data_IF_154415277416
#
_entry.id   IF_154415277416
#
_cell.length_a   1.000
_cell.length_b   1.000
_cell.length_c   1.000
_cell.angle_alpha   90.00
_cell.angle_beta   90.00
_cell.angle_gamma   90.00
#
_symmetry.space_group_name_H-M   'P 1'
#
loop_
_entity.id
_entity.type
_entity.pdbx_description
1 polymer ?
#
# COMPACT_ATOMS: atom_id res chain seq x y z
N UNK A 1 45.91 16.03 -24.78
CA UNK A 1 46.50 15.30 -23.13
C UNK A 1 45.27 16.33 -22.25
N UNK A 2 44.67 15.73 -21.32
CA UNK A 2 43.77 16.35 -20.69
C UNK A 2 41.89 15.73 -20.77
N UNK A 3 42.04 14.20 -21.28
CA UNK A 3 40.47 13.56 -21.32
C UNK A 3 40.79 11.90 -20.81
N UNK A 4 41.55 11.97 -19.92
CA UNK A 4 41.79 9.97 -19.31
C UNK A 4 41.49 10.34 -17.78
N UNK A 5 41.49 11.43 -16.74
CA UNK A 5 40.99 11.62 -15.54
C UNK A 5 39.83 11.65 -14.83
N UNK A 6 38.46 11.37 -15.70
CA UNK A 6 37.66 11.42 -15.12
C UNK A 6 36.71 9.75 -15.34
N UNK A 7 37.38 8.94 -15.57
CA UNK A 7 36.13 7.70 -15.98
C UNK A 7 36.67 6.99 -14.77
N UNK A 8 37.57 7.37 -13.97
CA UNK A 8 38.13 5.78 -13.00
C UNK A 8 37.28 6.48 -11.33
N UNK A 9 36.95 7.21 -10.92
CA UNK A 9 35.67 7.98 -9.91
C UNK A 9 34.26 7.37 -10.03
N UNK A 10 33.18 6.99 -11.14
CA UNK A 10 32.24 6.44 -10.87
C UNK A 10 32.15 4.62 -10.95
N UNK A 11 33.46 4.59 -11.23
CA UNK A 11 32.75 2.37 -11.05
C UNK A 11 33.03 2.46 -9.66
N UNK A 12 33.93 2.92 -8.89
CA UNK A 12 33.66 3.00 -7.26
C UNK A 12 32.61 3.39 -6.53
N UNK A 13 32.16 4.40 -6.99
CA UNK A 13 30.83 4.71 -6.44
C UNK A 13 29.35 3.53 -6.67
N UNK A 14 29.18 2.64 -8.07
CA UNK A 14 28.45 1.53 -8.19
C UNK A 14 29.21 0.85 -7.47
N UNK A 15 30.01 0.41 -6.80
CA UNK A 15 30.50 -0.56 -6.36
C UNK A 15 29.99 -0.26 -4.31
N UNK A 16 30.08 0.92 -4.24
CA UNK A 16 29.82 1.46 -2.60
C UNK A 16 28.09 0.98 -2.43
N UNK A 17 26.97 1.27 -3.56
CA UNK A 17 25.88 1.07 -3.40
C UNK A 17 25.19 -0.30 -3.87
N UNK A 18 25.92 -1.02 -4.06
CA UNK A 18 25.85 -2.47 -4.16
C UNK A 18 26.04 -3.07 -2.36
N UNK A 19 26.75 -2.44 -1.36
CA UNK A 19 26.84 -2.30 -0.48
C UNK A 19 25.20 -2.63 -0.01
N UNK A 20 24.86 -4.43 -0.12
CA UNK A 20 24.05 -4.62 1.07
C UNK A 20 22.88 -3.81 2.04
N UNK A 21 21.59 -3.38 1.79
CA UNK A 21 20.42 -2.81 1.44
C UNK A 21 19.69 -4.74 1.42
N UNK A 22 20.51 -5.64 2.06
CA UNK A 22 19.54 -6.66 2.46
C UNK A 22 19.02 -6.51 3.40
N UNK A 23 17.97 -5.66 3.33
CA UNK A 23 16.38 -5.64 4.10
C UNK A 23 16.26 -6.91 4.26
N UNK A 24 16.59 -7.98 4.88
CA UNK A 24 15.84 -9.49 5.53
C UNK A 24 14.65 -8.79 5.19
N UNK A 25 14.01 -9.66 3.96
CA UNK A 25 12.40 -9.42 3.57
C UNK A 25 12.19 -10.58 4.03
N UNK A 26 11.56 -10.55 5.80
CA UNK A 26 11.23 -11.36 6.56
C UNK A 26 10.07 -12.12 5.44
N UNK A 27 10.34 -13.25 4.96
CA UNK A 27 8.94 -14.05 4.45
C UNK A 27 7.98 -14.66 5.37
N UNK A 28 7.22 -13.47 5.90
CA UNK A 28 6.35 -13.74 6.69
C UNK A 28 4.96 -14.03 5.96
N UNK A 29 3.97 -15.13 6.15
CA UNK A 29 3.14 -16.09 5.53
C UNK A 29 1.97 -14.59 5.66
N UNK A 30 1.70 -13.52 4.81
CA UNK A 30 0.96 -12.65 4.30
C UNK A 30 -0.47 -13.06 4.70
N UNK A 31 -1.37 -12.59 5.78
CA UNK A 31 -2.79 -12.93 5.85
C UNK A 31 -3.88 -11.41 5.33
N UNK A 32 -4.89 -11.68 4.11
CA UNK A 32 -5.61 -10.59 3.88
C UNK A 32 -6.94 -10.51 4.53
N UNK A 33 -7.26 -9.33 5.57
CA UNK A 33 -8.77 -9.26 6.14
C UNK A 33 -9.31 -8.56 5.42
N UNK A 34 -10.34 -8.42 4.84
CA UNK A 34 -10.78 -7.41 3.82
C UNK A 34 -11.96 -6.76 5.02
N UNK A 35 -12.43 -5.67 5.03
CA UNK A 35 -13.46 -4.76 5.53
C UNK A 35 -14.30 -3.98 4.28
N UNK A 36 -15.76 -3.92 4.34
CA UNK A 36 -16.39 -3.50 3.64
C UNK A 36 -17.38 -2.97 4.85
N UNK A 37 -17.71 -1.38 4.62
CA UNK A 37 -18.61 -0.75 5.32
C UNK A 37 -19.04 0.84 4.31
N UNK A 38 -19.88 1.59 4.91
CA UNK A 38 -20.43 3.17 5.14
C UNK A 38 -19.17 4.14 5.51
N UNK A 39 -18.40 4.91 5.53
CA UNK A 39 -17.86 5.85 6.06
C UNK A 39 -18.55 7.06 6.70
N UNK A 40 -18.04 7.24 8.13
CA UNK A 40 -18.62 8.43 8.84
C UNK A 40 -17.30 9.08 9.21
N UNK A 41 -17.62 10.64 9.31
CA UNK A 41 -16.81 11.37 9.81
C UNK A 41 -18.44 12.13 11.15
N UNK A 42 -17.97 12.45 12.41
CA UNK A 42 -18.63 12.88 13.05
C UNK A 42 -20.13 12.76 13.26
N UNK A 43 -20.41 11.45 13.10
CA UNK A 43 -21.35 10.25 12.98
C UNK A 43 -22.60 10.89 12.01
N UNK A 44 -21.83 11.34 10.61
CA UNK A 44 -22.68 11.40 9.45
C UNK A 44 -22.45 10.75 8.41
N UNK A 45 -22.78 9.91 7.86
CA UNK A 45 -22.38 9.37 6.55
C UNK A 45 -21.48 9.89 5.45
N UNK A 46 -20.30 9.77 4.92
CA UNK A 46 -19.76 10.72 4.23
C UNK A 46 -19.21 9.83 2.84
N UNK A 47 -19.63 10.46 1.69
CA UNK A 47 -18.97 9.86 0.01
C UNK A 47 -18.74 11.13 -0.54
N UNK A 48 -17.11 10.78 -0.97
CA UNK A 48 -17.06 11.88 -1.77
C UNK A 48 -16.36 10.75 -3.08
N UNK A 49 -16.64 11.26 -4.92
CA UNK A 49 -16.76 10.80 -5.38
C UNK A 49 -14.67 10.89 -5.72
N UNK A 50 -14.29 11.70 -5.43
CA UNK A 50 -12.99 11.84 -5.43
C UNK A 50 -12.22 11.23 -4.74
N UNK A 51 -12.63 10.30 -3.77
CA UNK A 51 -11.80 8.90 -3.21
C UNK A 51 -11.81 8.04 -4.19
N UNK A 52 -12.53 8.09 -5.31
CA UNK A 52 -12.62 6.71 -6.46
C UNK A 52 -11.09 6.86 -7.44
N UNK A 53 -10.34 7.74 -7.24
CA UNK A 53 -9.15 8.32 -7.78
C UNK A 53 -8.20 8.42 -6.46
N UNK A 54 -7.30 7.16 -6.83
CA UNK A 54 -6.50 6.47 -5.84
C UNK A 54 -5.26 7.55 -5.18
N UNK A 55 -4.90 8.33 -6.89
CA UNK A 55 -4.04 9.16 -7.02
C UNK A 55 -4.08 10.36 -6.58
N UNK A 56 -5.77 11.20 -5.96
CA UNK A 56 -6.04 12.05 -5.24
C UNK A 56 -5.98 12.29 -3.73
N UNK A 57 -5.62 13.87 -3.55
CA UNK A 57 -5.31 13.70 -2.23
C UNK A 57 -6.63 13.78 -1.20
N UNK A 58 -7.53 13.61 -1.51
CA UNK A 58 -8.79 13.01 -1.09
C UNK A 58 -8.47 11.71 -0.58
N UNK A 59 -8.43 10.63 -1.67
CA UNK A 59 -8.14 9.48 -1.60
C UNK A 59 -7.46 9.36 -0.37
N UNK A 60 -6.00 9.65 -0.49
CA UNK A 60 -4.60 9.80 0.62
C UNK A 60 -5.06 9.98 1.66
N UNK A 61 -6.02 10.86 2.01
CA UNK A 61 -6.86 11.58 3.13
C UNK A 61 -7.58 10.21 3.70
N UNK A 62 -7.97 10.07 3.07
CA UNK A 62 -9.18 9.58 3.55
C UNK A 62 -8.79 7.47 3.98
N UNK A 63 -7.71 7.17 3.09
CA UNK A 63 -7.43 5.82 3.48
C UNK A 63 -6.12 5.88 4.75
N UNK A 64 -5.35 7.58 4.99
CA UNK A 64 -4.77 7.31 5.95
C UNK A 64 -5.60 7.42 7.70
N UNK A 65 -6.56 8.36 7.35
CA UNK A 65 -7.87 8.50 8.45
C UNK A 65 -8.25 7.05 8.89
N UNK A 66 -8.79 6.34 7.57
CA UNK A 66 -9.86 5.41 7.78
C UNK A 66 -8.53 4.22 8.14
N UNK A 67 -7.52 3.57 8.19
CA UNK A 67 -6.80 2.73 8.55
C UNK A 67 -6.18 3.17 9.44
N UNK A 68 -6.23 4.48 10.08
CA UNK A 68 -5.49 5.04 11.98
C UNK A 68 -6.32 4.31 12.56
N UNK A 69 -8.11 4.95 12.37
CA UNK A 69 -9.41 4.33 12.85
C UNK A 69 -9.56 2.76 13.04
N UNK A 70 -9.02 2.08 11.94
CA UNK A 70 -9.39 0.76 12.13
C UNK A 70 -8.07 0.14 13.19
N UNK A 71 -6.79 1.19 13.29
CA UNK A 71 -6.09 0.32 13.93
C UNK A 71 -5.80 0.56 15.27
N UNK A 72 -6.63 1.66 15.48
CA UNK A 72 -7.03 1.91 16.96
C UNK A 72 -8.30 1.38 17.71
N UNK A 73 -9.30 1.25 16.94
CA UNK A 73 -10.34 0.09 17.07
C UNK A 73 -9.45 -1.29 17.16
N UNK A 74 -8.74 -1.81 16.72
CA UNK A 74 -8.10 -3.04 16.92
C UNK A 74 -7.20 -3.46 18.30
N UNK A 75 -7.14 -2.27 18.50
CA UNK A 75 -5.61 -2.04 20.01
C UNK A 75 -6.64 -2.67 20.96
N UNK A 76 -7.85 -3.13 21.46
CA UNK A 76 -8.42 -3.80 22.19
C UNK A 76 -8.40 -5.35 21.88
N UNK A 77 -8.39 -5.45 20.86
CA UNK A 77 -8.36 -7.15 20.28
C UNK A 77 -6.43 -7.48 20.12
N UNK A 78 -5.74 -8.04 20.98
CA UNK A 78 -4.51 -8.61 21.10
C UNK A 78 -3.99 -8.76 19.94
N UNK A 79 -4.69 -10.18 19.40
CA UNK A 79 -4.17 -11.11 18.32
C UNK A 79 -4.24 -10.36 16.90
N UNK A 80 -5.36 -9.73 16.99
CA UNK A 80 -4.90 -8.80 15.70
C UNK A 80 -3.87 -7.38 15.83
N UNK A 81 -4.01 -6.86 17.01
CA UNK A 81 -3.03 -5.71 17.12
C UNK A 81 -1.77 -5.92 16.70
N UNK A 82 -1.08 -7.37 17.31
CA UNK A 82 -0.18 -7.55 17.17
C UNK A 82 0.52 -8.23 15.69
N UNK A 83 -0.48 -8.34 15.24
CA UNK A 83 -0.73 -9.65 13.57
C UNK A 83 -0.44 -8.30 12.73
N UNK A 84 -1.17 -7.06 13.08
CA UNK A 84 -1.22 -6.29 12.04
C UNK A 84 0.06 -5.45 11.42
N UNK A 85 0.09 -6.06 9.72
CA UNK A 85 1.60 -5.33 9.16
C UNK A 85 1.10 -3.48 8.53
N UNK A 86 -0.08 -3.74 7.33
CA UNK A 86 -0.14 -2.77 6.79
C UNK A 86 -1.88 -2.60 6.97
N UNK A 87 -2.45 -1.55 6.37
CA UNK A 87 -3.76 -1.06 5.82
C UNK A 87 -3.74 -0.66 4.56
N UNK A 88 -5.16 -0.90 3.82
CA UNK A 88 -5.13 -0.15 2.73
C UNK A 88 -6.64 -0.04 1.98
N UNK A 89 -7.11 0.70 1.29
CA UNK A 89 -8.21 0.93 0.64
C UNK A 89 -8.14 0.47 -0.45
N UNK A 90 -8.55 -0.51 -1.03
CA UNK A 90 -9.02 -1.62 -2.50
C UNK A 90 -9.73 -1.05 -3.50
N UNK A 91 -11.08 -0.61 -2.94
CA UNK A 91 -12.12 -0.44 -3.57
C UNK A 91 -12.82 1.12 -2.63
N UNK A 92 -13.28 1.80 -3.68
CA UNK A 92 -14.32 2.90 -3.21
C UNK A 92 -15.31 2.53 -4.20
N UNK A 93 -16.95 2.34 -3.43
CA UNK A 93 -18.01 2.56 -4.78
C UNK A 93 -18.91 2.91 -3.68
N UNK A 94 -19.79 4.07 -4.08
CA UNK A 94 -21.47 4.08 -3.69
C UNK A 94 -22.07 3.46 -3.00
N UNK A 95 -22.19 3.02 -1.33
CA UNK A 95 -22.06 3.75 -0.42
C UNK A 95 -20.97 3.63 0.24
N UNK A 96 -20.03 2.29 -0.17
CA UNK A 96 -19.31 1.21 0.80
C UNK A 96 -17.49 1.89 0.14
N UNK A 97 -16.67 1.79 0.73
CA UNK A 97 -15.68 1.78 0.43
C UNK A 97 -15.11 0.34 1.05
N UNK A 98 -13.86 -0.41 0.65
CA UNK A 98 -13.74 -1.23 1.17
C UNK A 98 -12.06 -1.82 1.75
N UNK A 99 -11.56 -1.74 2.26
CA UNK A 99 -10.30 -1.67 2.89
C UNK A 99 -9.64 -2.90 3.74
N UNK A 100 -8.39 -3.31 2.95
CA UNK A 100 -7.62 -4.68 3.06
C UNK A 100 -6.77 -4.21 4.04
N UNK A 101 -6.41 -5.27 5.28
CA UNK A 101 -5.68 -5.47 6.57
C UNK A 101 -4.72 -6.29 6.26
N UNK A 102 -3.77 -6.01 6.26
CA UNK A 102 -2.53 -7.08 6.22
C UNK A 102 -1.97 -7.94 7.05
N UNK A 103 -1.78 -9.09 7.56
CA UNK A 103 -1.61 -9.69 8.97
C UNK A 103 -0.56 -10.62 8.76
N UNK A 104 0.69 -10.48 9.83
CA UNK A 104 1.27 -11.38 9.73
C UNK A 104 0.52 -13.04 10.52
N UNK A 105 0.42 -13.79 9.17
CA UNK A 105 -0.03 -14.82 9.47
C UNK A 105 0.66 -16.07 10.72
N UNK A 106 2.01 -16.04 10.66
CA UNK A 106 2.55 -16.39 12.01
C UNK A 106 2.51 -15.91 13.14
N UNK A 107 2.21 -14.46 13.36
CA UNK A 107 1.92 -13.80 14.75
C UNK A 107 0.22 -14.19 15.03
N UNK A 108 -0.35 -14.43 14.37
CA UNK A 108 -1.97 -14.94 14.47
C UNK A 108 -2.08 -16.54 14.70
N UNK A 109 -1.05 -17.62 14.00
CA UNK A 109 -1.02 -18.67 14.26
C UNK A 109 -0.13 -19.03 15.63
N UNK A 110 0.54 -18.56 16.02
CA UNK A 110 0.84 -18.52 17.56
C UNK A 110 -0.19 -17.87 18.13
N UNK A 111 -0.89 -17.30 18.19
CA UNK A 111 -2.21 -17.32 19.64
C UNK A 111 -2.94 -18.54 18.80
N UNK A 112 -2.86 -19.39 18.43
CA UNK A 112 -3.88 -20.64 18.34
C UNK A 112 -5.61 -19.96 17.45
N UNK A 113 -5.17 -18.18 17.35
CA UNK A 113 -6.59 -18.04 16.51
C UNK A 113 -6.58 -18.29 15.10
N UNK A 114 -7.75 -18.70 14.99
CA UNK A 114 -8.02 -18.94 12.80
C UNK A 114 -8.68 -17.58 13.01
N UNK A 115 -8.28 -16.78 12.33
CA UNK A 115 -8.64 -15.43 11.57
C UNK A 115 -9.28 -15.52 10.35
N UNK A 116 -9.76 -17.15 10.12
CA UNK A 116 -10.79 -17.66 9.28
C UNK A 116 -11.78 -18.12 9.99
N UNK A 117 -11.86 -18.12 11.05
CA UNK A 117 -13.29 -18.33 11.68
C UNK A 117 -14.34 -17.52 11.56
N UNK A 118 -15.75 -17.74 11.81
CA UNK A 118 -16.59 -17.01 11.78
C UNK A 118 -16.27 -16.27 12.96
N UNK A 119 -16.14 -16.40 14.39
CA UNK A 119 -16.39 -16.15 15.28
C UNK A 119 -15.42 -14.95 15.63
N UNK A 120 -14.33 -14.95 14.70
CA UNK A 120 -13.00 -14.10 14.94
C UNK A 120 -13.62 -12.37 14.20
N UNK A 121 -13.87 -12.79 12.97
CA UNK A 121 -14.66 -12.24 12.06
C UNK A 121 -15.46 -11.53 12.74
N UNK A 122 -16.66 -12.50 13.19
CA UNK A 122 -17.57 -11.13 13.92
C UNK A 122 -16.95 -10.32 15.13
N UNK A 123 -15.69 -10.93 16.50
CA UNK A 123 -15.41 -10.35 16.96
C UNK A 123 -14.19 -8.84 16.45
N UNK A 124 -14.04 -8.95 15.45
CA UNK A 124 -13.24 -8.01 14.52
C UNK A 124 -14.24 -7.31 14.11
N UNK A 125 -15.33 -7.80 13.52
CA UNK A 125 -16.62 -6.61 13.35
C UNK A 125 -17.65 -5.69 13.98
N UNK A 126 -17.46 -6.29 15.13
CA UNK A 126 -17.59 -5.57 16.49
C UNK A 126 -16.91 -4.93 17.09
N UNK A 127 -15.15 -5.27 17.13
CA UNK A 127 -14.28 -4.01 17.70
C UNK A 127 -14.03 -2.67 16.80
N UNK A 128 -14.57 -2.95 15.10
CA UNK A 128 -14.47 -2.08 13.99
C UNK A 128 -15.17 -0.91 13.96
N UNK A 129 -16.72 -1.16 14.93
CA UNK A 129 -17.81 -0.67 14.70
C UNK A 129 -18.10 0.77 15.73
N UNK A 130 -16.53 1.21 16.93
CA UNK A 130 -16.13 2.26 17.83
C UNK A 130 -16.34 3.07 17.17
N UNK A 131 -16.91 4.56 17.40
CA UNK A 131 -16.84 5.68 17.08
C UNK A 131 -14.95 5.68 17.65
N UNK A 132 -14.21 6.78 16.87
CA UNK A 132 -13.19 7.48 17.47
C UNK A 132 -13.43 8.40 17.88
N UNK A 133 -13.17 8.70 19.19
CA UNK A 133 -13.17 9.96 19.98
C UNK A 133 -12.72 11.22 19.40
N UNK A 134 -11.88 11.14 18.19
CA UNK A 134 -11.20 12.61 17.27
C UNK A 134 -12.46 13.10 16.73
N UNK A 135 -13.08 13.84 16.63
CA UNK A 135 -14.10 14.58 15.34
C UNK A 135 -13.92 14.92 13.54
N UNK A 136 -12.73 14.61 13.56
CA UNK A 136 -12.27 15.00 11.93
C UNK A 136 -11.59 13.34 11.48
N UNK A 137 -12.29 12.42 12.47
CA UNK A 137 -11.53 10.89 11.57
C UNK A 137 -12.76 10.39 10.86
N UNK A 138 -11.96 9.80 9.59
CA UNK A 138 -13.40 8.71 9.01
C UNK A 138 -12.78 7.70 9.84
N UNK A 139 -14.36 6.92 10.07
CA UNK A 139 -14.48 5.85 10.18
C UNK A 139 -14.99 4.76 9.72
N UNK A 140 -15.58 3.31 10.09
CA UNK A 140 -16.66 2.54 9.57
C UNK A 140 -17.57 2.80 10.91
N UNK A 141 -19.02 3.25 10.25
CA UNK A 141 -20.20 2.58 11.63
C UNK A 141 -20.90 1.47 11.04
N UNK A 142 -21.62 1.36 9.71
CA UNK A 142 -21.94 0.09 9.56
C UNK A 142 -20.46 -0.68 8.33
N UNK A 143 -20.35 -1.94 9.25
CA UNK A 143 -19.63 -2.39 8.30
C UNK A 143 -20.57 -3.47 7.88
N UNK A 144 -20.81 -3.46 6.67
CA UNK A 144 -21.52 -4.54 5.79
C UNK A 144 -20.67 -6.27 6.00
N UNK A 145 -19.50 -6.63 5.62
CA UNK A 145 -18.60 -7.60 5.47
C UNK A 145 -17.41 -7.21 6.20
N UNK A 146 -16.86 -8.44 6.85
CA UNK A 146 -15.54 -8.85 7.09
C UNK A 146 -15.21 -10.32 6.66
N UNK A 147 -14.09 -9.91 6.56
CA UNK A 147 -14.18 -11.76 5.72
C UNK A 147 -12.23 -11.97 4.85
N UNK A 148 -12.41 -12.97 4.59
CA UNK A 148 -10.81 -13.15 4.03
C UNK A 148 -10.53 -13.37 2.74
N UNK A 149 -9.56 -12.33 2.00
CA UNK A 149 -9.49 -12.24 0.58
C UNK A 149 -8.18 -13.46 0.58
N UNK A 150 -8.16 -14.39 -0.27
CA UNK A 150 -7.77 -14.72 -0.76
C UNK A 150 -6.45 -14.30 -1.61
N UNK A 151 -5.13 -14.53 -0.89
CA UNK A 151 -3.62 -13.57 -1.31
C UNK A 151 -3.95 -14.20 -2.69
N UNK A 152 -4.40 -13.23 -3.60
CA UNK A 152 -3.77 -12.78 -5.02
C UNK A 152 -3.97 -11.18 -5.27
N UNK A 153 -3.32 -10.37 -3.95
CA UNK A 153 -3.10 -9.60 -4.50
C UNK A 153 -1.51 -9.52 -4.66
N UNK A 154 -0.88 -10.23 -5.52
CA UNK A 154 0.45 -9.44 -6.60
C UNK A 154 0.68 -8.51 -6.07
N UNK A 155 0.70 -7.28 -5.17
CA UNK A 155 1.44 -6.47 -5.63
C UNK A 155 2.46 -5.85 -6.75
N UNK A 156 2.40 -5.51 -7.51
CA UNK A 156 2.69 -5.15 -8.74
C UNK A 156 4.30 -4.59 -8.40
N UNK A 157 4.93 -5.41 -8.12
CA UNK A 157 6.68 -5.53 -7.71
C UNK A 157 7.06 -5.03 -9.61
N UNK A 158 6.07 -5.23 -10.24
CA UNK A 158 6.20 -4.89 -11.61
C UNK A 158 5.92 -4.23 -12.21
N UNK A 159 4.98 -3.05 -11.20
CA UNK A 159 4.58 -1.50 -12.40
C UNK A 159 5.50 -0.40 -11.96
N UNK A 160 6.58 -0.84 -10.60
CA UNK A 160 7.61 0.19 -10.67
C UNK A 160 9.13 0.09 -11.57
N UNK A 161 9.33 -1.54 -11.78
CA UNK A 161 10.17 -1.86 -12.71
C UNK A 161 9.96 -1.47 -14.24
N UNK A 162 8.35 -1.57 -14.28
CA UNK A 162 7.95 -1.36 -15.84
C UNK A 162 8.15 0.60 -15.84
N UNK A 163 7.77 1.29 -15.46
CA UNK A 163 7.90 2.46 -15.38
C UNK A 163 9.20 3.03 -14.94
N UNK A 164 10.10 2.29 -14.66
CA UNK A 164 11.64 2.68 -14.44
C UNK A 164 11.92 2.35 -15.78
N UNK A 165 11.58 1.32 -16.85
CA UNK A 165 11.87 0.47 -17.76
C UNK A 165 11.62 1.49 -18.88
N UNK A 166 10.11 2.12 -18.88
CA UNK A 166 9.67 2.95 -19.42
C UNK A 166 10.54 4.33 -19.48
N UNK A 167 10.80 5.05 -18.84
CA UNK A 167 11.41 6.29 -18.48
C UNK A 167 12.86 6.01 -19.25
N UNK A 168 13.74 4.71 -18.80
CA UNK A 168 14.80 4.52 -19.30
C UNK A 168 14.69 4.17 -21.37
N UNK A 169 14.13 3.59 -21.31
CA UNK A 169 13.82 3.52 -22.91
C UNK A 169 13.47 5.11 -23.61
N UNK A 170 12.62 5.75 -22.82
CA UNK A 170 12.80 7.00 -23.47
C UNK A 170 13.75 8.05 -23.42
N UNK A 171 14.52 7.81 -22.36
CA UNK A 171 16.07 8.79 -22.55
C UNK A 171 17.08 8.00 -23.62
N UNK A 172 17.10 6.74 -24.00
CA UNK A 172 17.88 6.16 -25.07
C UNK A 172 17.14 6.56 -26.22
N UNK A 173 15.90 6.51 -26.38
CA UNK A 173 15.59 6.40 -28.12
C UNK A 173 15.53 7.91 -28.02
N UNK A 174 15.50 9.33 -27.54
CA UNK A 174 15.79 10.67 -27.70
C UNK A 174 17.47 10.62 -28.01
N UNK A 175 18.28 9.83 -27.25
CA UNK A 175 19.65 9.99 -27.49
C UNK A 175 19.99 9.54 -29.33
N UNK A 176 19.54 8.12 -29.21
CA UNK A 176 19.94 8.13 -30.63
C UNK A 176 18.97 8.99 -31.31
N UNK A 177 17.73 9.18 -31.55
CA UNK A 177 17.54 10.44 -32.82
C UNK A 177 18.03 11.57 -33.24
N UNK A 178 19.04 11.97 -31.83
CA UNK A 178 19.54 13.16 -31.80
C UNK A 178 21.08 12.69 -32.46
N UNK A 179 21.51 11.85 -32.30
CA UNK A 179 23.13 11.27 -33.47
C UNK A 179 22.49 11.34 -34.57
N UNK A 180 21.46 10.92 -34.79
CA UNK A 180 21.30 10.35 -36.56
C UNK A 180 20.44 12.06 -37.17
N UNK A 181 20.22 12.84 -36.29
CA UNK A 181 19.96 14.34 -36.95
C UNK A 181 21.27 15.00 -37.18
N UNK A 182 21.91 14.93 -36.18
CA UNK A 182 23.60 15.96 -36.35
C UNK A 182 24.08 14.96 -37.23
N UNK A 183 24.44 13.91 -38.13
CA UNK A 183 25.11 13.00 -39.18
C UNK A 183 24.66 13.26 -40.46
N UNK A 184 23.28 13.89 -40.32
CA UNK A 184 22.70 14.21 -41.49
C UNK A 184 22.77 16.35 -42.09
N UNK A 185 23.33 17.19 -41.00
CA UNK A 185 23.90 18.42 -41.29
C UNK A 185 25.32 18.58 -41.55
N UNK A 186 26.19 17.24 -41.51
CA UNK A 186 27.67 17.61 -42.32
C UNK A 186 27.58 16.46 -43.31
N UNK A 187 26.96 17.09 -44.84
CA UNK A 187 27.21 16.52 -46.02
C UNK A 187 27.13 17.63 -46.93
#
# INVERSE_FOLDING_TARGET
MQIITLCFCLSAFMHLIASKSTSKKSTYKEGLLSVTGEVYINKKFTYDTKWEDSSSPAHKQLNQSLCTSLRNATKSYPALAEAWRSCRINKVKKPEVTTSISLDQDAVKKRKTDYKAKDFLNNVKSALKKTPTNTNMYYYEKISKVGNTASNLYLTDVGIWFVVLFQLIRRVSFQYFSDKDFQRTIK
#
